data_IF_821870515655
#
_entry.id   IF_821870515655
#
_cell.length_a   1.000
_cell.length_b   1.000
_cell.length_c   1.000
_cell.angle_alpha   90.00
_cell.angle_beta   90.00
_cell.angle_gamma   90.00
#
_symmetry.space_group_name_H-M   'P 1'
#
loop_
_entity.id
_entity.type
_entity.pdbx_description
1 polymer ?
#
# COMPACT_ATOMS: atom_id res chain seq x y z
N UNK A 1 11.34 -25.12 -13.87
CA UNK A 1 11.39 -23.69 -13.56
C UNK A 1 12.93 -23.52 -12.69
N UNK A 2 13.44 -22.31 -13.53
CA UNK A 2 15.30 -22.15 -13.23
C UNK A 2 15.21 -21.83 -11.37
N UNK A 3 16.83 -21.77 -11.44
CA UNK A 3 16.88 -21.45 -9.95
C UNK A 3 16.41 -19.95 -9.90
N UNK A 4 16.85 -18.83 -10.39
CA UNK A 4 16.86 -17.71 -11.17
C UNK A 4 15.27 -17.31 -10.87
N UNK A 5 14.53 -17.78 -11.40
CA UNK A 5 12.66 -17.69 -11.34
C UNK A 5 12.39 -18.13 -10.17
N UNK A 6 12.75 -19.30 -9.39
CA UNK A 6 12.29 -19.50 -7.73
C UNK A 6 12.67 -18.51 -6.99
N UNK A 7 13.94 -17.89 -7.34
CA UNK A 7 14.27 -16.92 -6.06
C UNK A 7 13.55 -15.66 -6.59
N UNK A 8 13.42 -15.12 -7.59
CA UNK A 8 12.43 -13.72 -7.94
C UNK A 8 10.66 -14.18 -7.65
N UNK A 9 10.34 -15.30 -7.61
CA UNK A 9 8.87 -15.65 -6.97
C UNK A 9 9.38 -15.49 -5.91
N UNK A 10 10.25 -15.84 -4.76
CA UNK A 10 10.06 -16.34 -3.23
C UNK A 10 10.52 -14.82 -3.26
N UNK A 11 11.06 -13.83 -3.22
CA UNK A 11 10.94 -12.32 -3.07
C UNK A 11 10.03 -11.68 -3.32
N UNK A 12 9.09 -12.24 -4.61
CA UNK A 12 7.63 -11.47 -4.37
C UNK A 12 6.74 -12.29 -3.73
N UNK A 13 6.62 -13.18 -3.51
CA UNK A 13 5.58 -13.79 -2.47
C UNK A 13 6.03 -12.88 -1.19
N UNK A 14 6.56 -13.35 -0.89
CA UNK A 14 7.67 -12.43 0.56
C UNK A 14 7.24 -10.96 0.58
N UNK A 15 7.13 -9.81 -0.64
CA UNK A 15 6.58 -8.68 -0.54
C UNK A 15 5.20 -9.27 0.06
N UNK A 16 4.44 -9.04 -1.41
CA UNK A 16 2.89 -9.79 -1.19
C UNK A 16 2.41 -9.47 -0.10
N UNK A 17 3.01 -11.12 0.67
CA UNK A 17 1.95 -11.43 1.62
C UNK A 17 2.81 -10.34 3.02
N UNK A 18 3.65 -9.48 3.13
CA UNK A 18 3.94 -8.59 4.36
C UNK A 18 3.47 -7.00 4.01
N UNK A 19 2.97 -7.00 2.67
CA UNK A 19 2.20 -6.22 1.80
C UNK A 19 0.75 -6.31 2.24
N UNK A 20 0.13 -7.75 2.24
CA UNK A 20 -0.67 -8.19 3.16
C UNK A 20 -2.75 -7.03 2.37
N UNK A 21 -2.09 -6.81 0.93
CA UNK A 21 -3.43 -6.32 0.53
C UNK A 21 -3.89 -7.58 -0.37
N UNK A 22 -3.54 -8.71 -0.10
CA UNK A 22 -3.62 -9.70 -1.43
C UNK A 22 -3.91 -11.46 -0.43
N UNK A 23 -4.90 -11.88 -0.67
CA UNK A 23 -5.11 -13.57 -0.39
C UNK A 23 -4.62 -14.21 -1.19
N UNK A 24 -4.22 -15.40 -0.92
CA UNK A 24 -3.48 -16.53 -1.35
C UNK A 24 -3.53 -16.75 -3.24
N UNK A 25 -4.84 -16.81 -3.46
CA UNK A 25 -5.02 -16.72 -5.04
C UNK A 25 -5.03 -15.42 -5.60
N UNK A 26 -4.52 -14.11 -5.25
CA UNK A 26 -4.62 -12.94 -5.68
C UNK A 26 -3.00 -13.01 -6.23
N UNK A 27 -2.38 -13.34 -5.31
CA UNK A 27 -0.64 -13.32 -4.92
C UNK A 27 -0.44 -14.21 -6.59
N UNK A 28 -0.94 -15.83 -6.21
CA UNK A 28 -0.86 -16.41 -7.04
C UNK A 28 -0.97 -15.80 -8.65
N UNK A 29 -2.41 -14.98 -8.89
CA UNK A 29 -2.57 -14.77 -10.40
C UNK A 29 -1.56 -13.61 -10.84
N UNK A 30 -0.98 -12.85 -9.28
CA UNK A 30 0.01 -11.68 -9.84
C UNK A 30 1.23 -12.51 -10.51
N UNK A 31 1.49 -13.71 -9.76
CA UNK A 31 2.78 -13.98 -10.05
C UNK A 31 2.71 -15.01 -11.80
N UNK A 32 1.25 -15.27 -12.10
CA UNK A 32 1.19 -15.93 -13.17
C UNK A 32 1.30 -15.03 -14.26
N UNK A 33 0.51 -13.46 -13.85
CA UNK A 33 0.56 -12.60 -14.51
C UNK A 33 2.57 -11.74 -15.24
N UNK A 34 3.05 -11.85 -14.03
CA UNK A 34 4.61 -11.44 -14.24
C UNK A 34 5.57 -12.59 -14.90
N UNK A 35 4.96 -13.86 -14.77
CA UNK A 35 5.90 -14.50 -15.72
C UNK A 35 5.46 -15.68 -16.76
N UNK A 36 4.19 -14.58 -17.07
CA UNK A 36 3.65 -15.04 -18.01
C UNK A 36 4.48 -15.59 -19.83
N UNK A 37 5.41 -14.78 -19.70
CA UNK A 37 6.14 -15.60 -20.98
C UNK A 37 7.33 -16.40 -20.80
N UNK A 38 7.21 -17.14 -19.24
CA UNK A 38 7.52 -18.16 -19.52
C UNK A 38 7.85 -19.71 -19.27
N UNK A 39 7.68 -20.71 -19.91
CA UNK A 39 7.49 -21.69 -20.44
C UNK A 39 7.36 -22.83 -19.69
N UNK A 40 8.09 -22.24 -18.04
CA UNK A 40 8.53 -23.69 -17.75
C UNK A 40 8.24 -23.18 -15.79
N UNK A 41 7.27 -22.49 -16.06
CA UNK A 41 6.63 -22.46 -14.64
C UNK A 41 5.90 -23.56 -14.16
N UNK A 42 6.52 -23.69 -12.66
CA UNK A 42 5.97 -24.82 -11.57
C UNK A 42 4.80 -24.20 -10.95
N UNK A 43 3.51 -23.78 -11.39
CA UNK A 43 2.50 -23.67 -10.62
C UNK A 43 1.77 -24.52 -9.32
N UNK A 44 2.37 -25.85 -9.29
CA UNK A 44 1.91 -26.07 -8.34
C UNK A 44 3.02 -26.32 -6.80
N UNK A 45 4.05 -26.16 -7.33
CA UNK A 45 5.32 -25.61 -6.51
C UNK A 45 4.96 -24.05 -6.07
N UNK A 46 4.17 -23.09 -6.96
CA UNK A 46 4.29 -21.67 -6.69
C UNK A 46 2.55 -21.68 -5.84
N UNK A 47 1.78 -22.49 -5.83
CA UNK A 47 0.14 -22.50 -4.19
C UNK A 47 0.77 -23.26 -3.70
N UNK A 48 1.80 -24.42 -3.49
CA UNK A 48 2.21 -24.71 -2.23
C UNK A 48 3.21 -23.61 -1.43
N UNK A 49 3.92 -23.15 -2.51
CA UNK A 49 4.86 -22.45 -1.42
C UNK A 49 4.26 -20.82 -0.87
N UNK A 50 3.37 -20.29 -1.86
CA UNK A 50 2.41 -19.08 -1.21
C UNK A 50 1.52 -19.78 0.20
N UNK A 51 0.89 -20.74 0.13
CA UNK A 51 -0.03 -21.70 0.83
C UNK A 51 0.74 -21.42 1.96
N UNK A 52 1.93 -22.09 2.41
CA UNK A 52 2.44 -22.61 3.17
C UNK A 52 3.38 -21.29 4.06
N UNK A 53 4.06 -20.06 3.59
CA UNK A 53 4.24 -18.70 3.73
C UNK A 53 3.41 -17.90 4.01
N UNK A 54 2.01 -17.83 3.36
CA UNK A 54 0.83 -17.15 3.85
C UNK A 54 0.08 -17.58 5.22
N UNK A 55 -0.27 -18.76 5.48
CA UNK A 55 -0.28 -19.33 6.71
C UNK A 55 0.32 -19.39 7.86
N UNK A 56 1.83 -19.22 7.54
CA UNK A 56 2.97 -19.01 8.72
C UNK A 56 2.98 -17.55 8.85
N UNK A 57 2.67 -16.63 7.92
CA UNK A 57 2.32 -15.32 8.27
C UNK A 57 0.99 -14.70 8.86
N UNK A 58 0.22 -15.34 8.43
CA UNK A 58 -1.34 -15.54 9.68
C UNK A 58 -0.96 -15.61 10.84
N UNK A 59 -0.42 -16.80 10.90
CA UNK A 59 0.07 -17.45 12.51
C UNK A 59 0.77 -16.26 13.36
N UNK A 60 1.82 -15.58 12.49
CA UNK A 60 2.31 -14.57 13.44
C UNK A 60 1.63 -13.44 13.76
N UNK A 61 0.99 -13.02 12.80
CA UNK A 61 -0.04 -11.90 12.43
C UNK A 61 -0.85 -11.72 13.78
N UNK A 62 -1.71 -12.99 14.07
CA UNK A 62 -2.44 -13.28 15.60
C UNK A 62 -1.09 -12.72 16.67
N UNK A 63 -0.31 -13.26 16.85
CA UNK A 63 0.53 -12.49 17.69
C UNK A 63 1.16 -11.59 18.00
N UNK A 64 0.97 -10.67 16.91
CA UNK A 64 1.32 -8.86 16.89
C UNK A 64 0.22 -7.93 18.08
N UNK A 65 1.48 -7.12 18.63
CA UNK A 65 0.81 -6.35 19.87
C UNK A 65 0.33 -5.65 19.07
N UNK A 66 -1.14 -5.08 19.50
CA UNK A 66 -2.27 -4.21 18.35
C UNK A 66 -2.55 -3.12 19.64
N UNK A 67 -2.84 -1.52 19.11
CA UNK A 67 -2.75 -1.38 17.64
C UNK A 67 -1.29 -1.62 16.96
N UNK A 68 -1.61 -2.67 15.80
CA UNK A 68 -0.09 -2.27 14.57
C UNK A 68 -0.06 -0.92 14.30
N UNK A 69 1.12 -0.85 13.76
CA UNK A 69 1.18 0.32 12.71
C UNK A 69 0.63 0.37 11.83
N UNK A 70 0.12 -0.52 11.02
CA UNK A 70 -1.12 -0.30 9.62
C UNK A 70 -2.06 0.08 10.69
N UNK A 71 -2.87 -0.60 11.58
CA UNK A 71 -4.23 0.24 12.56
C UNK A 71 -4.13 1.21 12.97
N UNK A 72 -3.07 2.01 13.24
CA UNK A 72 -3.01 3.36 13.54
C UNK A 72 -2.76 4.74 12.45
N UNK A 73 -2.05 3.55 11.18
CA UNK A 73 -1.99 4.24 9.81
C UNK A 73 -3.40 4.86 8.87
N UNK A 74 -4.43 3.40 9.70
CA UNK A 74 -5.69 3.21 8.91
C UNK A 74 -6.39 4.48 9.60
N UNK A 75 -6.67 4.42 11.13
CA UNK A 75 -7.23 5.77 11.78
C UNK A 75 -6.88 6.76 11.66
N UNK A 76 -5.60 6.93 11.13
CA UNK A 76 -5.04 8.53 10.95
C UNK A 76 -5.85 8.74 9.07
N UNK A 77 -5.62 7.56 8.27
CA UNK A 77 -6.48 7.95 7.23
C UNK A 77 -8.04 8.34 7.09
N UNK A 78 -8.65 7.46 8.03
CA UNK A 78 -10.04 8.00 8.48
C UNK A 78 -10.41 9.10 8.77
N UNK A 79 -9.05 10.13 9.58
CA UNK A 79 -9.35 10.98 10.44
C UNK A 79 -9.36 12.26 9.20
N UNK A 80 -8.69 11.67 8.82
CA UNK A 80 -7.88 12.67 7.05
C UNK A 80 -9.34 12.74 6.10
N UNK A 81 -9.94 11.63 5.84
CA UNK A 81 -11.27 11.44 5.15
C UNK A 81 -12.39 12.30 5.39
N UNK A 82 -12.92 12.02 7.13
CA UNK A 82 -13.33 13.25 7.79
C UNK A 82 -13.34 14.43 7.19
N UNK A 83 -12.08 15.31 7.18
CA UNK A 83 -11.49 16.28 6.84
C UNK A 83 -11.66 16.80 5.64
N UNK A 84 -12.01 15.50 4.47
CA UNK A 84 -12.06 16.02 2.76
C UNK A 84 -10.95 15.50 2.17
N UNK A 85 -10.29 15.28 3.15
CA UNK A 85 -8.83 14.46 2.64
C UNK A 85 -9.14 13.65 1.72
N UNK A 86 -8.98 12.93 0.30
CA UNK A 86 -8.83 11.45 -0.41
C UNK A 86 -7.49 10.68 0.28
N UNK A 87 -7.81 9.39 0.63
CA UNK A 87 -7.29 8.48 1.19
C UNK A 87 -6.90 7.20 0.41
N UNK A 88 -5.60 6.99 -0.33
CA UNK A 88 -5.90 5.79 -0.98
C UNK A 88 -4.45 4.97 -0.31
N UNK A 89 -5.20 4.06 -0.10
CA UNK A 89 -3.55 2.62 0.82
C UNK A 89 -3.58 2.07 -0.54
N UNK A 90 -2.25 1.86 -1.11
CA UNK A 90 -1.57 0.97 -1.91
C UNK A 90 -1.80 1.45 -3.21
N UNK A 91 -2.08 2.49 -3.44
CA UNK A 91 -2.37 3.42 -4.49
C UNK A 91 -1.44 2.99 -5.74
N UNK A 92 -1.66 1.83 -6.81
CA UNK A 92 -1.00 1.73 -8.24
C UNK A 92 0.74 1.43 -7.43
N UNK A 93 1.22 1.49 -8.37
CA UNK A 93 2.58 1.03 -8.47
C UNK A 93 3.79 2.17 -8.54
N UNK A 94 3.86 3.36 -9.03
CA UNK A 94 4.31 4.47 -8.81
C UNK A 94 3.84 5.85 -8.16
N UNK A 95 4.37 6.74 -8.33
CA UNK A 95 3.91 8.17 -8.10
C UNK A 95 3.37 9.00 -8.74
N UNK A 96 3.18 8.18 -10.10
CA UNK A 96 2.08 9.01 -11.26
C UNK A 96 0.75 8.02 -11.18
N UNK A 97 0.83 6.49 -10.70
CA UNK A 97 -0.22 6.12 -10.69
C UNK A 97 -0.80 6.47 -9.45
N UNK A 98 -0.24 6.45 -8.41
CA UNK A 98 -0.95 7.02 -7.02
C UNK A 98 -1.87 8.30 -7.12
N UNK A 99 -0.81 9.47 -7.83
CA UNK A 99 -1.43 10.73 -8.43
C UNK A 99 -2.85 10.86 -8.99
N UNK A 100 -2.81 9.72 -10.13
CA UNK A 100 -3.86 9.56 -10.80
C UNK A 100 -5.19 9.20 -10.43
N UNK A 101 -5.07 8.26 -9.69
CA UNK A 101 -5.62 7.20 -8.70
C UNK A 101 -6.70 8.40 -7.63
N UNK A 102 -6.26 8.73 -6.99
CA UNK A 102 -6.50 10.27 -6.14
C UNK A 102 -7.37 11.29 -7.06
N UNK A 103 -6.63 11.63 -8.14
CA UNK A 103 -7.56 11.97 -8.89
C UNK A 103 -8.67 11.59 -9.51
N UNK A 104 -8.55 10.71 -10.46
CA UNK A 104 -9.94 9.88 -10.75
C UNK A 104 -11.20 9.96 -9.40
N UNK A 105 -10.68 9.78 -7.97
CA UNK A 105 -11.35 9.50 -7.30
C UNK A 105 -11.88 10.81 -6.94
N UNK A 106 -11.13 12.15 -6.93
CA UNK A 106 -11.62 13.28 -6.69
C UNK A 106 -12.77 13.92 -7.61
N UNK A 107 -12.75 13.62 -8.72
CA UNK A 107 -13.39 13.45 -9.89
C UNK A 107 -14.86 13.12 -9.80
N UNK A 108 -14.74 11.78 -9.11
CA UNK A 108 -15.68 10.87 -9.24
C UNK A 108 -16.82 11.43 -7.80
N UNK A 109 -16.12 12.06 -6.67
CA UNK A 109 -16.84 12.58 -5.49
C UNK A 109 -17.31 13.83 -5.73
N UNK A 110 -16.54 14.68 -6.54
CA UNK A 110 -17.21 15.65 -7.14
C UNK A 110 -18.54 15.89 -8.20
N UNK A 111 -18.69 14.83 -9.03
CA UNK A 111 -19.80 14.72 -9.37
C UNK A 111 -21.05 13.86 -8.50
N UNK A 112 -20.72 13.26 -7.20
CA UNK A 112 -21.56 13.45 -5.99
C UNK A 112 -21.74 14.53 -5.37
N UNK A 113 -21.31 15.76 -5.59
CA UNK A 113 -21.49 17.11 -4.78
C UNK A 113 -20.27 17.50 -3.71
N UNK A 114 -19.50 15.89 -3.91
CA UNK A 114 -18.76 16.07 -2.75
C UNK A 114 -16.91 16.54 -2.70
N UNK A 115 -16.58 17.70 -2.40
CA UNK A 115 -15.81 18.50 -2.76
C UNK A 115 -14.31 18.18 -2.08
N UNK A 116 -13.49 17.26 -2.10
CA UNK A 116 -12.48 17.15 -1.64
C UNK A 116 -11.60 18.25 -1.25
N UNK A 117 -10.34 18.05 -0.16
CA UNK A 117 -9.48 19.58 -0.57
C UNK A 117 -8.11 19.07 -0.94
N UNK A 118 -7.55 17.91 -0.79
CA UNK A 118 -6.56 17.34 -0.97
C UNK A 118 -6.73 15.63 -0.62
N UNK A 119 -4.99 14.89 -1.13
CA UNK A 119 -5.02 13.62 -1.00
C UNK A 119 -3.85 13.50 -0.40
N UNK A 120 -4.11 12.24 -0.08
CA UNK A 120 -2.99 11.43 0.77
C UNK A 120 -2.78 10.34 0.23
N UNK A 121 -1.70 9.25 -0.04
CA UNK A 121 -1.39 8.07 -0.45
C UNK A 121 0.01 7.44 -0.29
N UNK A 122 -0.13 6.39 -0.37
CA UNK A 122 0.84 5.51 -0.54
C UNK A 122 0.89 4.25 -1.38
N UNK A 123 2.19 3.89 -2.10
CA UNK A 123 1.95 3.07 -3.48
C UNK A 123 2.94 1.90 -2.95
N UNK A 124 2.88 0.78 -4.06
CA UNK A 124 3.97 -0.33 -3.71
C UNK A 124 4.99 -0.35 -3.57
N UNK A 125 5.95 0.38 -4.12
CA UNK A 125 7.47 1.34 -4.17
C UNK A 125 7.42 1.71 -2.85
N UNK A 126 6.62 1.94 -2.19
CA UNK A 126 6.29 3.04 -0.30
C UNK A 126 6.42 1.55 0.16
N UNK A 127 5.67 0.84 0.42
CA UNK A 127 5.44 -0.17 0.84
C UNK A 127 6.56 -1.07 0.68
N UNK A 128 7.43 -1.61 0.04
CA UNK A 128 8.45 -2.46 -0.30
C UNK A 128 9.75 -2.07 0.63
N UNK A 129 9.15 -0.48 0.97
CA UNK A 129 10.65 0.10 1.69
C UNK A 129 10.23 0.07 3.29
N UNK A 130 8.81 -0.19 3.75
CA UNK A 130 8.09 -0.06 4.57
C UNK A 130 8.17 -1.44 5.39
N UNK A 131 8.07 -1.83 4.90
CA UNK A 131 8.69 -3.68 5.17
C UNK A 131 9.77 -4.05 4.99
N UNK A 132 10.61 -3.58 4.58
CA UNK A 132 12.33 -3.67 4.05
C UNK A 132 12.58 -3.86 5.78
N UNK A 133 13.43 -4.16 6.10
CA UNK A 133 14.15 -4.52 8.02
C UNK A 133 15.50 -3.45 7.67
N UNK A 134 15.70 -2.79 6.93
CA UNK A 134 16.80 -2.48 6.98
C UNK A 134 16.20 -0.85 7.30
N UNK A 135 15.08 -0.49 5.86
CA UNK A 135 14.72 0.57 5.94
C UNK A 135 13.84 1.30 6.74
N UNK A 136 12.65 0.56 7.08
CA UNK A 136 11.16 0.60 7.89
C UNK A 136 10.35 1.92 8.00
N UNK A 137 10.74 2.47 6.79
CA UNK A 137 9.90 3.67 6.30
C UNK A 137 9.10 3.57 5.27
N UNK A 138 7.91 4.91 5.53
CA UNK A 138 6.95 4.43 4.24
C UNK A 138 6.89 6.31 4.25
N UNK A 139 6.64 6.35 3.09
CA UNK A 139 6.59 7.51 2.36
C UNK A 139 4.86 7.90 2.33
N UNK A 140 4.69 8.43 2.23
CA UNK A 140 3.28 9.61 1.94
C UNK A 140 3.57 10.28 0.86
N UNK A 141 2.46 10.21 -0.36
CA UNK A 141 2.37 11.49 -1.43
C UNK A 141 1.38 12.19 -1.11
N UNK A 142 0.92 13.20 -1.16
CA UNK A 142 0.01 14.43 -0.92
C UNK A 142 0.58 15.39 -1.70
N UNK A 143 -1.13 16.15 -2.00
CA UNK A 143 -1.19 17.37 -2.11
C UNK A 143 -2.24 18.22 -2.35
N UNK A 144 -2.91 19.33 -2.27
CA UNK A 144 -3.95 19.83 -2.79
C UNK A 144 -4.47 19.51 -3.58
N UNK A 145 -6.09 19.88 -4.00
CA UNK A 145 -7.23 19.26 -5.36
C UNK A 145 -6.56 20.54 -6.31
N UNK A 146 -6.14 21.96 -5.97
CA UNK A 146 -5.60 22.77 -6.97
C UNK A 146 -4.30 23.25 -7.39
N UNK A 147 -3.11 22.05 -6.72
CA UNK A 147 -1.74 21.83 -6.80
C UNK A 147 -1.36 23.39 -6.54
N UNK A 148 -2.37 23.89 -5.52
CA UNK A 148 -1.40 25.06 -4.99
C UNK A 148 -0.91 25.37 -3.74
N UNK A 149 0.93 25.34 -3.66
CA UNK A 149 1.48 25.64 -2.65
C UNK A 149 0.74 26.04 -1.23
N UNK A 150 0.12 26.52 -0.84
CA UNK A 150 -0.12 27.07 0.52
C UNK A 150 -1.16 26.39 0.36
N UNK A 151 -2.13 26.01 -0.25
CA UNK A 151 -3.10 24.75 0.02
C UNK A 151 -2.69 23.31 -0.18
N UNK A 152 -1.18 22.91 -0.78
CA UNK A 152 -0.86 21.79 -0.34
C UNK A 152 -0.13 21.96 1.03
N UNK A 153 0.65 23.06 1.73
CA UNK A 153 1.18 23.15 2.85
C UNK A 153 0.12 22.76 4.08
N UNK A 154 -1.28 23.30 3.68
CA UNK A 154 -2.54 23.16 4.82
C UNK A 154 -2.94 21.96 4.33
N UNK A 155 -2.91 20.91 3.34
CA UNK A 155 -2.74 19.37 3.71
C UNK A 155 -1.73 18.97 4.24
N UNK A 156 -0.67 19.04 4.10
CA UNK A 156 0.45 18.06 4.76
C UNK A 156 0.23 18.79 6.41
N UNK A 157 0.39 19.72 6.69
CA UNK A 157 0.04 20.20 8.07
C UNK A 157 -1.23 19.04 9.13
N UNK A 158 -2.48 19.23 8.15
CA UNK A 158 -3.14 18.22 8.47
C UNK A 158 -2.90 16.69 8.42
N UNK A 159 -2.23 15.95 7.50
CA UNK A 159 -1.75 14.85 7.63
C UNK A 159 -0.78 14.40 8.82
N UNK A 160 0.40 15.54 8.58
CA UNK A 160 1.25 15.73 9.88
C UNK A 160 0.73 15.78 11.30
N UNK A 161 -0.25 16.27 11.37
CA UNK A 161 -1.28 15.82 12.61
C UNK A 161 -1.81 14.62 13.53
N UNK A 162 -2.61 14.46 11.97
CA UNK A 162 -3.22 13.18 11.84
C UNK A 162 -2.46 11.76 12.34
N UNK A 163 -1.52 11.90 11.61
CA UNK A 163 0.01 11.02 11.90
C UNK A 163 0.54 10.90 13.62
N UNK A 164 0.61 12.19 14.12
CA UNK A 164 0.73 11.93 15.45
C UNK A 164 0.17 11.90 16.23
N UNK A 165 -1.28 12.32 15.66
CA UNK A 165 -2.31 11.86 17.13
C UNK A 165 -2.59 10.35 17.32
N UNK A 166 -2.01 9.95 16.09
CA UNK A 166 -2.14 8.29 15.78
C UNK A 166 -1.08 7.71 16.70
N UNK A 167 0.13 8.49 16.95
CA UNK A 167 1.02 8.22 17.54
C UNK A 167 2.24 7.23 16.53
N UNK A 168 2.08 8.17 15.07
CA UNK A 168 3.03 7.64 13.81
C UNK A 168 4.39 8.30 14.25
N UNK A 169 5.58 7.99 14.16
CA UNK A 169 6.58 8.92 14.20
C UNK A 169 6.69 9.58 12.51
N UNK A 170 7.23 11.00 12.81
CA UNK A 170 7.36 11.77 11.67
C UNK A 170 8.56 12.08 11.41
N UNK A 171 9.50 11.82 10.38
CA UNK A 171 11.24 11.86 9.98
C UNK A 171 10.94 13.36 9.43
#
# INVERSE_FOLDING_TARGET
MTQDLKDEALEQIKLDIKFGFENEQQIFEGLEDMFYDEDDIDEEWLKQTIHQRYNQHQKEALQWIKPTGFDRLARAFDQLIVQKIVCLHNAGYTKQDGEGDCMETIERLDELGVKAIGFCYYHAQDLARAVDPDTRNLYLGFDSVTQNDDEALQVAQMIVTALKENHLQIN
#
